data_IF_074647813408
#
_entry.id   IF_074647813408
#
_cell.length_a   1.000
_cell.length_b   1.000
_cell.length_c   1.000
_cell.angle_alpha   90.00
_cell.angle_beta   90.00
_cell.angle_gamma   90.00
#
_symmetry.space_group_name_H-M   'P 1'
#
loop_
_entity.id
_entity.type
_entity.pdbx_description
1 polymer ?
#
# COMPACT_ATOMS: atom_id res chain seq x y z
N UNK A 1 1.64 27.28 9.75
CA UNK A 1 0.57 26.39 9.22
C UNK A 1 0.56 25.32 10.56
N UNK A 2 -0.84 25.24 10.80
CA UNK A 2 -1.24 24.05 12.00
C UNK A 2 -1.54 22.62 11.35
N UNK A 3 -0.59 21.98 11.30
CA UNK A 3 -1.05 20.53 10.64
C UNK A 3 -1.43 19.28 12.18
N UNK A 4 -2.49 18.53 11.69
CA UNK A 4 -2.83 17.57 12.78
C UNK A 4 -2.30 16.19 11.88
N UNK A 5 -2.49 14.76 12.52
CA UNK A 5 -2.33 13.63 12.21
C UNK A 5 -3.69 13.01 12.86
N UNK A 6 -4.77 12.85 11.77
CA UNK A 6 -5.92 12.42 12.24
C UNK A 6 -5.35 10.38 12.13
N UNK A 7 -6.16 9.70 13.05
CA UNK A 7 -6.18 8.63 13.15
C UNK A 7 -7.27 7.45 13.17
N UNK A 8 -7.39 6.56 12.07
CA UNK A 8 -8.89 5.76 12.19
C UNK A 8 -8.90 4.63 13.40
N UNK A 9 -9.95 4.72 14.15
CA UNK A 9 -10.01 3.86 15.06
C UNK A 9 -10.32 2.40 14.43
N UNK A 10 -11.56 2.58 14.05
CA UNK A 10 -11.99 1.30 13.93
C UNK A 10 -11.64 0.25 12.93
N UNK A 11 -10.16 0.25 12.57
CA UNK A 11 -9.55 -0.27 11.51
C UNK A 11 -7.99 -0.62 12.18
N UNK A 12 -7.74 -0.17 13.40
CA UNK A 12 -6.60 0.27 13.74
C UNK A 12 -6.64 -0.74 15.04
N UNK A 13 -5.72 -1.58 15.78
CA UNK A 13 -5.47 -2.08 16.69
C UNK A 13 -5.42 -1.89 17.88
N UNK A 14 -5.38 -1.91 18.56
CA UNK A 14 -5.32 -1.17 20.05
C UNK A 14 -4.26 -1.11 20.57
N UNK A 15 -2.94 -2.16 20.12
CA UNK A 15 -1.87 -1.95 20.71
C UNK A 15 -1.28 -1.03 19.57
N UNK A 16 -1.55 -1.02 18.09
CA UNK A 16 -0.81 -0.15 17.45
C UNK A 16 -1.77 1.34 17.60
N UNK A 17 -2.80 1.93 18.26
CA UNK A 17 -3.40 2.92 18.30
C UNK A 17 -2.27 3.55 19.55
N UNK A 18 -1.87 2.98 20.72
CA UNK A 18 -1.32 2.99 21.37
C UNK A 18 0.62 3.57 21.01
N UNK A 19 1.10 2.85 19.94
CA UNK A 19 2.34 2.81 19.61
C UNK A 19 2.23 4.28 18.84
N UNK A 20 0.94 4.40 17.80
CA UNK A 20 0.85 5.89 17.30
C UNK A 20 0.82 7.32 18.25
N UNK A 21 0.27 6.95 19.25
CA UNK A 21 -0.48 8.12 20.34
C UNK A 21 1.04 8.43 20.88
N UNK A 22 2.09 7.66 21.02
CA UNK A 22 3.54 7.61 21.72
C UNK A 22 4.15 8.15 20.66
N UNK A 23 4.54 7.70 19.68
CA UNK A 23 5.44 8.07 18.67
C UNK A 23 4.72 9.37 18.30
N UNK A 24 3.82 10.53 18.07
CA UNK A 24 3.01 11.39 17.47
C UNK A 24 3.40 12.30 19.05
N UNK A 25 3.09 11.89 20.01
CA UNK A 25 3.64 12.79 21.37
C UNK A 25 4.63 13.45 21.30
N UNK A 26 5.73 11.87 21.24
CA UNK A 26 7.01 12.49 21.12
C UNK A 26 7.63 13.31 20.32
N UNK A 27 7.04 13.92 18.66
CA UNK A 27 7.32 15.07 18.09
C UNK A 27 6.50 16.25 18.09
N UNK A 28 5.75 16.14 18.94
CA UNK A 28 4.97 16.82 19.96
C UNK A 28 3.43 17.29 19.02
N UNK A 29 3.28 16.17 18.56
CA UNK A 29 1.62 16.07 17.73
C UNK A 29 0.27 15.34 18.88
N UNK A 30 -0.86 15.76 18.92
CA UNK A 30 -1.33 14.86 20.08
C UNK A 30 -2.39 14.51 18.70
N UNK A 31 -2.26 12.89 18.41
CA UNK A 31 -3.43 12.58 17.15
C UNK A 31 -4.59 13.02 17.42
N UNK A 32 -5.68 13.14 16.50
CA UNK A 32 -7.13 13.18 16.03
C UNK A 32 -7.25 12.12 15.43
N UNK A 33 -8.63 11.47 16.58
CA UNK A 33 -8.90 10.14 16.10
C UNK A 33 -10.70 10.28 15.44
N UNK A 34 -10.27 9.74 14.54
CA UNK A 34 -11.88 9.26 13.42
C UNK A 34 -12.55 8.17 13.28
N UNK A 35 -13.51 7.92 13.03
CA UNK A 35 -13.99 6.61 12.52
C UNK A 35 -14.79 6.90 11.42
N UNK A 36 -15.09 5.64 10.64
CA UNK A 36 -15.63 5.70 9.13
C UNK A 36 -16.78 4.97 9.72
N UNK A 37 -17.71 4.99 9.81
CA UNK A 37 -19.19 3.84 9.63
C UNK A 37 -19.08 3.12 8.81
N UNK A 38 -18.96 2.09 8.95
CA UNK A 38 -19.12 0.75 7.98
C UNK A 38 -20.33 0.96 7.30
N UNK A 39 -20.41 0.67 5.57
CA UNK A 39 -20.91 0.45 4.40
C UNK A 39 -21.36 2.12 4.49
N UNK A 40 -21.33 3.02 5.03
CA UNK A 40 -22.08 4.49 4.55
C UNK A 40 -20.65 5.50 4.04
N UNK A 41 -20.78 6.46 4.33
CA UNK A 41 -20.06 7.70 3.86
C UNK A 41 -19.68 8.60 5.07
N UNK A 42 -20.24 8.11 6.08
CA UNK A 42 -20.36 9.20 7.41
C UNK A 42 -19.25 8.50 8.41
N UNK A 43 -18.49 10.24 8.81
CA UNK A 43 -18.03 9.67 10.12
C UNK A 43 -17.95 10.51 10.96
N UNK A 44 -16.88 10.15 12.31
CA UNK A 44 -17.06 10.38 13.75
C UNK A 44 -15.93 11.13 14.13
N UNK A 45 -16.09 11.95 14.80
CA UNK A 45 -14.49 12.60 15.87
C UNK A 45 -13.79 13.13 14.06
N UNK A 46 -14.45 13.71 13.37
CA UNK A 46 -13.99 14.75 12.62
C UNK A 46 -14.06 16.38 12.98
N UNK A 47 -14.86 16.52 13.67
CA UNK A 47 -14.91 18.31 14.23
C UNK A 47 -14.21 18.71 14.52
N UNK A 48 -13.17 18.50 15.23
CA UNK A 48 -11.69 18.83 15.39
C UNK A 48 -10.60 19.48 14.35
N UNK A 49 -10.98 18.47 13.25
CA UNK A 49 -10.03 18.66 12.17
C UNK A 49 -10.48 20.43 11.50
N UNK A 50 -11.40 20.92 11.61
CA UNK A 50 -11.31 22.79 11.46
C UNK A 50 -10.46 23.50 12.39
N UNK A 51 -9.76 22.93 13.23
CA UNK A 51 -8.68 23.42 14.35
C UNK A 51 -7.50 23.36 13.68
N UNK A 52 -7.32 22.69 12.35
CA UNK A 52 -6.13 22.95 11.60
C UNK A 52 -6.17 23.32 10.09
N UNK A 53 -5.07 23.97 9.74
CA UNK A 53 -4.95 23.91 8.28
C UNK A 53 -5.18 22.49 7.44
N UNK A 54 -3.71 22.00 7.98
CA UNK A 54 -4.00 20.29 7.22
C UNK A 54 -4.23 19.62 8.31
N UNK A 55 -4.67 18.08 7.83
CA UNK A 55 -5.06 16.69 8.44
C UNK A 55 -4.29 16.09 8.06
N UNK A 56 -3.10 15.16 7.93
CA UNK A 56 -2.41 13.83 7.51
C UNK A 56 -3.03 12.61 8.04
N UNK A 57 -4.38 11.80 7.06
CA UNK A 57 -4.92 10.83 7.22
C UNK A 57 -4.23 9.82 7.37
N UNK A 58 -4.91 8.77 8.25
CA UNK A 58 -3.74 7.42 7.97
C UNK A 58 -5.07 6.39 8.65
N UNK A 59 -5.26 5.12 8.14
CA UNK A 59 -6.56 4.60 8.30
C UNK A 59 -6.66 3.63 6.92
N UNK A 60 -7.62 2.70 6.89
CA UNK A 60 -7.74 2.12 5.89
C UNK A 60 -7.88 2.55 4.37
N UNK A 61 -8.76 1.52 3.05
CA UNK A 61 -8.14 2.11 2.37
C UNK A 61 -9.37 2.57 2.10
N UNK A 62 -10.52 2.73 2.75
CA UNK A 62 -11.65 3.27 2.58
C UNK A 62 -11.83 4.81 2.82
N UNK A 63 -10.19 5.12 3.45
CA UNK A 63 -9.52 6.55 3.30
C UNK A 63 -9.93 7.24 1.87
N UNK A 64 -9.06 6.08 1.26
CA UNK A 64 -8.95 6.81 -0.18
C UNK A 64 -10.25 6.87 -0.94
N UNK A 65 -11.17 5.87 -0.97
CA UNK A 65 -12.28 5.83 -1.62
C UNK A 65 -13.37 7.31 -1.01
N UNK A 66 -13.09 7.34 0.34
CA UNK A 66 -14.14 8.57 0.90
C UNK A 66 -13.21 10.32 0.42
N UNK A 67 -12.15 10.44 -0.27
CA UNK A 67 -10.77 11.37 -0.69
C UNK A 67 -11.53 11.05 -1.81
N UNK A 68 -11.24 10.19 -2.71
CA UNK A 68 -11.70 9.97 -4.42
C UNK A 68 -13.26 11.04 -4.69
N UNK A 69 -13.94 10.17 -3.88
CA UNK A 69 -15.72 10.63 -3.65
C UNK A 69 -15.78 12.51 -3.18
N UNK A 70 -14.48 12.79 -2.91
CA UNK A 70 -15.30 13.80 -2.19
C UNK A 70 -15.94 14.34 -0.73
N UNK A 71 -15.65 12.94 -0.12
CA UNK A 71 -16.60 13.15 1.33
C UNK A 71 -15.38 13.23 2.41
N UNK A 72 -14.09 13.59 2.02
CA UNK A 72 -13.23 13.84 3.01
C UNK A 72 -13.78 15.75 3.40
N UNK A 73 -13.33 15.81 5.02
CA UNK A 73 -13.17 17.21 5.04
C UNK A 73 -12.30 17.90 4.45
N UNK A 74 -11.99 19.15 3.87
CA UNK A 74 -11.21 20.01 3.03
C UNK A 74 -9.60 19.89 3.70
N UNK A 75 -9.58 19.63 4.49
CA UNK A 75 -8.48 20.26 5.97
C UNK A 75 -7.53 18.54 5.38
N UNK A 76 -8.29 17.69 4.84
CA UNK A 76 -7.34 15.97 5.25
C UNK A 76 -6.84 16.05 3.99
N UNK A 77 -5.47 15.63 3.98
CA UNK A 77 -4.54 15.48 3.34
C UNK A 77 -4.52 13.85 2.68
N UNK A 78 -4.22 13.15 1.52
CA UNK A 78 -4.43 11.90 0.98
C UNK A 78 -3.20 12.30 0.01
N UNK A 79 -2.23 11.39 -0.28
CA UNK A 79 -1.05 11.37 -1.29
C UNK A 79 -1.68 10.10 -1.83
N UNK A 80 -2.70 10.29 -3.13
CA UNK A 80 -3.16 9.27 -4.03
C UNK A 80 -3.85 10.02 -5.01
N UNK A 81 -2.92 8.71 -6.16
CA UNK A 81 -3.71 8.92 -7.32
C UNK A 81 -3.83 7.70 -8.26
N UNK A 82 -5.21 7.76 -8.65
CA UNK A 82 -5.12 6.36 -9.22
C UNK A 82 -5.20 5.60 -10.30
N UNK A 83 -4.64 6.39 -11.29
CA UNK A 83 -3.94 5.66 -12.40
C UNK A 83 -2.12 5.87 -11.96
N UNK A 84 -1.60 7.17 -11.13
CA UNK A 84 -0.31 6.65 -10.73
C UNK A 84 -0.28 5.78 -9.67
N UNK A 85 -0.87 5.20 -9.06
CA UNK A 85 -0.51 3.26 -7.89
C UNK A 85 -1.29 2.25 -8.98
N UNK A 86 -1.76 2.82 -10.14
CA UNK A 86 -2.22 1.67 -10.85
C UNK A 86 -1.35 0.73 -11.51
N UNK A 87 -0.86 -0.67 -11.41
CA UNK A 87 0.49 -1.42 -11.61
C UNK A 87 0.08 -1.59 -13.22
N UNK A 88 -1.11 -0.91 -14.20
CA UNK A 88 -1.52 -1.47 -15.41
C UNK A 88 -0.66 -0.04 -16.04
N UNK A 89 -0.60 0.94 -15.39
CA UNK A 89 0.01 2.23 -15.96
C UNK A 89 1.26 1.88 -15.69
N UNK A 90 1.90 1.91 -14.58
CA UNK A 90 3.27 1.98 -14.42
C UNK A 90 4.41 0.68 -14.81
N UNK A 91 3.45 -0.17 -14.88
CA UNK A 91 4.04 -1.47 -15.91
C UNK A 91 4.17 -1.00 -17.37
N UNK A 92 4.08 0.05 -17.87
CA UNK A 92 4.35 0.88 -19.14
C UNK A 92 5.66 1.16 -19.31
N UNK A 93 6.06 1.84 -18.05
CA UNK A 93 6.58 3.05 -18.35
C UNK A 93 8.31 2.21 -17.60
N UNK A 94 8.08 1.25 -16.13
CA UNK A 94 9.05 1.03 -15.77
C UNK A 94 9.47 -0.42 -16.84
N UNK A 95 11.18 -0.48 -17.16
CA UNK A 95 11.23 -1.72 -17.33
C UNK A 95 10.70 -3.21 -16.71
N UNK A 96 10.91 -3.93 -17.50
CA UNK A 96 9.99 -5.46 -16.67
C UNK A 96 10.60 -6.25 -15.85
N UNK A 97 11.97 -6.43 -16.59
CA UNK A 97 12.85 -6.53 -15.22
C UNK A 97 13.10 -6.09 -14.37
N UNK A 98 12.80 -4.63 -13.26
CA UNK A 98 12.75 -3.84 -12.26
C UNK A 98 11.36 -4.27 -11.80
N UNK A 99 10.40 -4.83 -12.74
CA UNK A 99 9.30 -5.69 -11.61
C UNK A 99 8.90 -6.68 -11.55
N UNK A 100 8.66 -7.10 -10.65
CA UNK A 100 8.32 -8.58 -10.00
C UNK A 100 7.35 -9.00 -10.70
N UNK A 101 6.19 -8.60 -11.11
CA UNK A 101 5.48 -8.61 -12.13
C UNK A 101 5.38 -8.14 -13.65
N UNK A 102 6.49 -7.87 -14.04
CA UNK A 102 6.61 -7.41 -15.37
C UNK A 102 6.51 -8.08 -16.65
N UNK A 103 6.08 -9.51 -16.08
CA UNK A 103 5.99 -10.22 -17.56
C UNK A 103 4.40 -10.72 -17.18
N UNK A 104 3.72 -10.12 -16.59
CA UNK A 104 2.15 -10.41 -16.37
C UNK A 104 1.39 -10.44 -17.48
N UNK A 105 0.80 -10.63 -17.53
CA UNK A 105 -0.75 -10.73 -18.13
C UNK A 105 -1.84 -9.96 -17.46
N UNK A 106 -2.50 -8.67 -18.13
CA UNK A 106 -3.52 -8.12 -17.18
C UNK A 106 -4.75 -7.78 -17.93
N UNK A 107 -6.10 -8.23 -17.40
CA UNK A 107 -6.93 -8.33 -17.99
C UNK A 107 -8.35 -7.92 -16.98
N UNK A 108 -9.32 -7.81 -17.85
CA UNK A 108 -10.49 -8.14 -16.82
C UNK A 108 -10.96 -9.58 -15.83
N UNK A 109 -11.11 -9.70 -14.52
CA UNK A 109 -11.57 -10.59 -14.26
C UNK A 109 -12.69 -11.17 -14.85
N UNK A 110 -13.66 -10.84 -15.15
CA UNK A 110 -14.38 -11.46 -15.84
C UNK A 110 -13.99 -12.45 -17.27
N UNK A 111 -12.91 -12.05 -17.77
CA UNK A 111 -12.08 -12.93 -18.85
C UNK A 111 -11.78 -14.00 -18.19
N UNK A 112 -11.34 -14.35 -16.72
CA UNK A 112 -10.33 -15.09 -16.70
C UNK A 112 -10.80 -16.11 -15.62
N UNK A 113 -11.47 -15.49 -14.86
CA UNK A 113 -12.11 -16.24 -13.68
C UNK A 113 -12.77 -17.55 -14.03
N UNK A 114 -12.93 -18.37 -14.67
CA UNK A 114 -13.91 -19.36 -14.85
C UNK A 114 -12.61 -20.12 -15.68
N UNK A 115 -11.56 -19.75 -16.02
CA UNK A 115 -10.32 -20.69 -16.54
C UNK A 115 -9.94 -20.95 -15.90
N UNK A 116 -9.61 -22.81 -16.11
CA UNK A 116 -8.54 -23.33 -14.99
C UNK A 116 -7.25 -23.11 -15.63
N UNK A 117 -5.88 -22.36 -14.23
CA UNK A 117 -4.81 -22.35 -14.48
C UNK A 117 -3.94 -23.43 -14.89
N UNK A 118 -3.24 -23.54 -16.13
CA UNK A 118 -2.35 -24.26 -16.70
C UNK A 118 -1.13 -25.11 -16.02
N UNK A 119 -0.87 -24.01 -14.75
CA UNK A 119 0.26 -24.06 -13.97
C UNK A 119 -0.32 -23.38 -12.93
N UNK A 120 0.56 -23.29 -11.62
CA UNK A 120 0.30 -22.32 -10.67
C UNK A 120 0.81 -20.84 -11.16
N UNK A 121 -0.13 -20.03 -10.71
CA UNK A 121 -0.47 -18.63 -11.12
C UNK A 121 -0.58 -17.60 -9.92
N UNK A 122 0.14 -16.70 -9.83
CA UNK A 122 -0.12 -15.57 -8.97
C UNK A 122 -1.18 -14.43 -9.60
N UNK A 123 -1.89 -14.33 -8.74
CA UNK A 123 -3.06 -13.45 -8.72
C UNK A 123 -3.56 -11.98 -8.09
N UNK A 124 -3.68 -10.68 -8.77
CA UNK A 124 -3.89 -9.67 -7.75
C UNK A 124 -4.56 -8.86 -8.36
N UNK A 125 -5.19 -7.85 -7.84
CA UNK A 125 -5.80 -6.82 -8.41
C UNK A 125 -4.38 -5.55 -9.16
N UNK A 126 -4.52 -4.72 -10.22
CA UNK A 126 -3.81 -3.74 -10.81
C UNK A 126 -4.10 -2.36 -9.89
N UNK A 127 -5.23 -2.17 -9.60
CA UNK A 127 -5.20 -1.35 -8.60
C UNK A 127 -4.68 -1.17 -6.65
N UNK A 128 -4.10 -0.38 -6.08
CA UNK A 128 -3.92 -0.48 -4.55
C UNK A 128 -5.66 -0.17 -3.71
N UNK A 129 -6.37 -0.44 -4.52
CA UNK A 129 -7.92 -0.52 -3.50
C UNK A 129 -8.43 -1.71 -2.84
N UNK A 130 -7.39 -2.86 -2.97
CA UNK A 130 -7.31 -4.34 -2.50
C UNK A 130 -8.70 -4.62 -2.56
N UNK A 131 -9.64 -4.88 -4.12
CA UNK A 131 -10.87 -5.84 -4.40
C UNK A 131 -10.30 -6.75 -3.64
N UNK A 132 -9.40 -7.60 -3.88
CA UNK A 132 -9.02 -8.51 -3.07
C UNK A 132 -7.27 -9.45 -2.63
N UNK A 133 -7.36 -9.26 -2.25
CA UNK A 133 -6.02 -9.81 -1.57
C UNK A 133 -4.88 -10.54 -2.71
N UNK A 134 -3.38 -10.59 -2.82
CA UNK A 134 -2.97 -11.23 -4.22
C UNK A 134 -3.19 -12.66 -3.32
N UNK A 135 -3.15 -13.40 -4.11
CA UNK A 135 -3.12 -15.04 -4.19
C UNK A 135 -2.55 -16.09 -5.34
N UNK A 136 -2.08 -17.34 -4.50
CA UNK A 136 -1.49 -17.90 -5.23
C UNK A 136 -2.93 -19.25 -6.01
N UNK A 137 -3.16 -18.82 -7.24
CA UNK A 137 -4.29 -19.95 -7.78
C UNK A 137 -3.74 -21.21 -8.38
N UNK A 138 -3.76 -22.73 -8.27
CA UNK A 138 -3.46 -23.86 -7.96
C UNK A 138 -3.34 -24.07 -9.63
N UNK A 139 -2.54 -25.07 -10.24
CA UNK A 139 -2.61 -25.73 -11.39
C UNK A 139 -4.15 -26.50 -11.11
N UNK A 140 -4.97 -26.01 -12.20
CA UNK A 140 -6.15 -27.09 -12.81
C UNK A 140 -7.47 -26.36 -12.16
N UNK A 141 -7.06 -25.37 -11.28
CA UNK A 141 -8.19 -24.38 -10.02
C UNK A 141 -8.14 -23.13 -11.05
N UNK A 142 -9.42 -22.32 -10.96
CA UNK A 142 -9.97 -21.17 -11.19
C UNK A 142 -9.35 -19.87 -10.23
N UNK A 143 -9.22 -18.77 -10.94
CA UNK A 143 -9.39 -17.38 -9.64
C UNK A 143 -10.50 -17.39 -9.25
N UNK A 144 -11.87 -18.05 -10.40
CA UNK A 144 -12.90 -17.93 -9.33
C UNK A 144 -13.31 -18.71 -7.95
N UNK A 145 -12.78 -19.81 -8.24
CA UNK A 145 -12.80 -20.57 -6.76
C UNK A 145 -11.90 -20.02 -5.80
N UNK A 146 -10.32 -19.46 -5.81
CA UNK A 146 -9.63 -18.89 -5.27
C UNK A 146 -9.88 -17.89 -4.27
N UNK A 147 -10.52 -16.92 -5.13
CA UNK A 147 -11.07 -15.61 -4.83
C UNK A 147 -11.90 -15.69 -3.94
N UNK A 148 -13.33 -16.52 -4.25
CA UNK A 148 -14.51 -16.65 -3.66
C UNK A 148 -13.93 -17.62 -2.05
N UNK A 149 -13.46 -18.67 -2.41
CA UNK A 149 -13.02 -19.47 -1.29
C UNK A 149 -12.26 -19.02 -0.21
N UNK A 150 -11.31 -17.77 0.00
CA UNK A 150 -10.37 -17.31 0.57
C UNK A 150 -11.22 -16.12 1.18
N UNK A 151 -11.62 -15.51 0.09
CA UNK A 151 -11.81 -13.67 0.71
C UNK A 151 -13.34 -13.38 -0.09
N UNK A 152 -14.11 -13.80 1.01
CA UNK A 152 -15.67 -13.15 1.37
C UNK A 152 -15.15 -12.20 1.91
N UNK A 153 -14.41 -10.61 1.24
CA UNK A 153 -14.37 -9.34 1.73
C UNK A 153 -15.33 -8.95 1.15
N UNK A 154 -15.90 -7.72 2.00
CA UNK A 154 -16.67 -6.24 1.43
C UNK A 154 -16.41 -5.55 0.97
N UNK A 155 -14.93 -5.77 0.39
CA UNK A 155 -14.24 -4.60 -0.71
C UNK A 155 -14.20 -5.04 -2.23
N UNK A 156 -14.97 -6.11 -2.61
CA UNK A 156 -15.23 -6.46 -4.07
C UNK A 156 -16.17 -5.00 -4.40
N UNK A 157 -15.85 -5.00 -5.89
CA UNK A 157 -16.19 -3.58 -6.23
C UNK A 157 -17.92 -4.17 -6.44
N UNK A 158 -19.14 -3.76 -6.75
CA UNK A 158 -20.02 -3.63 -6.92
C UNK A 158 -20.16 -4.48 -8.65
N UNK A 159 -19.07 -4.12 -9.13
CA UNK A 159 -19.16 -5.25 -10.12
C UNK A 159 -17.40 -5.98 -10.61
N UNK A 160 -17.49 -6.78 -9.60
CA UNK A 160 -16.17 -7.36 -9.36
C UNK A 160 -15.79 -7.95 -11.25
N UNK A 161 -16.66 -8.53 -12.26
CA UNK A 161 -16.14 -8.54 -13.50
C UNK A 161 -15.36 -7.80 -14.41
N UNK A 162 -15.58 -6.67 -14.06
CA UNK A 162 -14.65 -5.41 -14.71
C UNK A 162 -13.15 -5.05 -13.87
N UNK A 163 -13.05 -5.58 -12.63
CA UNK A 163 -11.80 -5.63 -12.15
C UNK A 163 -10.62 -6.03 -12.73
N UNK A 164 -9.67 -4.89 -13.23
CA UNK A 164 -8.59 -5.31 -13.71
C UNK A 164 -7.32 -6.16 -12.81
N UNK A 165 -7.50 -7.10 -13.39
CA UNK A 165 -6.29 -7.86 -12.22
C UNK A 165 -4.76 -8.39 -13.55
N UNK A 166 -4.22 -8.71 -12.80
CA UNK A 166 -2.66 -9.56 -13.00
C UNK A 166 -2.86 -10.72 -12.43
N UNK A 167 -2.11 -11.96 -13.74
CA UNK A 167 -1.60 -13.25 -13.36
C UNK A 167 -0.48 -13.01 -13.98
N UNK A 168 0.14 -13.46 -12.92
CA UNK A 168 1.90 -13.38 -13.07
C UNK A 168 2.54 -15.11 -12.87
N UNK A 169 3.43 -15.60 -12.95
CA UNK A 169 4.15 -16.95 -12.59
C UNK A 169 4.00 -16.99 -11.49
N UNK A 170 4.33 -17.79 -10.46
CA UNK A 170 5.24 -17.66 -8.92
C UNK A 170 6.75 -17.36 -8.99
N UNK A 171 7.01 -16.56 -8.09
CA UNK A 171 8.32 -16.56 -7.95
C UNK A 171 8.99 -16.52 -6.46
N UNK A 172 10.22 -16.96 -6.46
CA UNK A 172 10.86 -17.41 -5.43
C UNK A 172 11.32 -16.28 -4.56
N UNK A 173 10.57 -15.48 -3.77
CA UNK A 173 10.85 -14.47 -3.33
C UNK A 173 12.17 -14.81 -1.67
N UNK A 174 12.81 -14.22 -1.44
CA UNK A 174 13.81 -14.35 -0.53
C UNK A 174 13.58 -13.87 0.25
N UNK A 175 12.97 -12.26 0.37
CA UNK A 175 12.54 -11.10 1.70
C UNK A 175 11.88 -10.22 0.74
N UNK A 176 11.16 -9.39 1.36
CA UNK A 176 9.98 -8.11 1.01
C UNK A 176 10.10 -7.42 1.97
N UNK A 177 10.61 -5.62 1.56
CA UNK A 177 10.59 -4.99 2.22
C UNK A 177 9.56 -3.95 1.86
N UNK A 178 9.11 -2.94 2.83
CA UNK A 178 8.01 -2.21 2.69
C UNK A 178 9.03 -0.69 2.83
N UNK A 179 9.22 0.32 1.92
CA UNK A 179 10.03 1.41 1.76
C UNK A 179 8.93 2.50 1.94
N UNK A 180 8.93 3.26 3.13
CA UNK A 180 8.12 4.58 2.85
C UNK A 180 8.97 5.76 2.37
N UNK A 181 8.65 6.32 0.87
CA UNK A 181 9.11 7.63 0.00
C UNK A 181 8.77 8.63 0.61
N UNK A 182 9.58 9.75 0.78
CA UNK A 182 8.97 10.88 1.23
C UNK A 182 10.16 11.77 0.07
N UNK A 183 9.80 12.85 -0.66
CA UNK A 183 10.22 13.40 -1.28
C UNK A 183 11.92 12.95 -2.51
N UNK A 184 11.35 11.89 -2.70
CA UNK A 184 11.91 10.77 -3.22
C UNK A 184 13.41 10.22 -2.52
N UNK A 185 13.15 9.66 -1.36
CA UNK A 185 14.05 9.15 -0.47
C UNK A 185 13.51 8.21 0.23
N UNK A 186 14.01 7.27 0.82
CA UNK A 186 13.29 6.31 1.87
C UNK A 186 13.91 6.77 3.52
N UNK A 187 12.32 7.08 3.63
CA UNK A 187 12.69 7.78 5.28
C UNK A 187 12.86 6.63 6.14
N UNK A 188 12.40 5.22 5.96
CA UNK A 188 12.61 4.46 6.72
C UNK A 188 12.04 3.20 6.14
N UNK A 189 12.60 2.11 6.45
CA UNK A 189 12.21 0.63 6.13
C UNK A 189 11.82 -0.51 6.95
N UNK A 190 10.73 -1.37 6.54
CA UNK A 190 10.62 -2.76 6.90
C UNK A 190 10.90 -3.67 6.43
N UNK A 191 11.22 -5.01 6.73
CA UNK A 191 11.23 -6.54 6.14
C UNK A 191 9.97 -6.78 6.94
N UNK A 192 9.05 -7.25 5.86
CA UNK A 192 7.79 -7.83 6.40
C UNK A 192 7.62 -8.84 6.16
N UNK A 193 8.70 -9.62 5.40
CA UNK A 193 8.47 -11.27 5.16
C UNK A 193 9.47 -11.53 4.57
N UNK A 194 9.93 -13.17 5.05
CA UNK A 194 11.18 -13.61 4.70
C UNK A 194 10.66 -14.69 4.37
N UNK A 195 11.11 -15.33 2.96
CA UNK A 195 10.66 -16.71 2.37
C UNK A 195 8.81 -16.10 2.41
N UNK A 196 8.39 -17.11 3.16
CA UNK A 196 6.88 -17.70 3.06
C UNK A 196 6.57 -16.98 4.19
N UNK A 197 7.08 -16.47 5.74
CA UNK A 197 7.49 -16.24 6.93
C UNK A 197 6.84 -14.75 6.71
N UNK A 198 5.72 -14.71 7.45
CA UNK A 198 5.35 -12.90 8.11
C UNK A 198 6.82 -12.35 8.98
N UNK A 199 7.34 -11.66 9.16
CA UNK A 199 7.81 -11.00 10.41
C UNK A 199 8.22 -9.15 10.29
N UNK A 200 8.63 -8.80 11.15
CA UNK A 200 9.00 -7.44 11.58
C UNK A 200 10.24 -7.00 12.07
N UNK A 201 10.79 -6.83 11.39
CA UNK A 201 12.43 -6.79 11.06
C UNK A 201 13.01 -4.99 10.44
N UNK A 202 13.94 -4.71 11.03
CA UNK A 202 14.89 -3.53 10.39
C UNK A 202 15.71 -3.74 9.53
N UNK A 203 15.86 -3.65 8.18
CA UNK A 203 16.72 -3.82 7.24
C UNK A 203 18.55 -3.51 8.27
N UNK A 204 18.90 -4.40 7.41
CA UNK A 204 20.75 -4.12 7.90
C UNK A 204 21.01 -2.83 7.07
N UNK A 205 22.34 -1.94 7.77
CA UNK A 205 22.93 -0.73 7.26
C UNK A 205 23.09 -1.37 5.29
N UNK A 206 23.68 -2.27 5.06
CA UNK A 206 24.01 -2.77 3.93
C UNK A 206 22.92 -2.64 3.06
N UNK A 207 21.74 -3.26 3.89
CA UNK A 207 20.38 -3.73 3.05
C UNK A 207 20.04 -2.10 3.00
N UNK A 208 19.78 -1.31 3.84
CA UNK A 208 19.28 -0.36 3.50
C UNK A 208 20.39 1.05 2.15
N UNK A 209 21.32 0.65 2.39
CA UNK A 209 22.11 1.20 0.76
C UNK A 209 22.06 0.65 -0.61
N UNK A 210 21.33 -0.54 -0.34
CA UNK A 210 20.91 -0.89 -1.79
C UNK A 210 19.56 -1.08 -1.66
N UNK A 211 18.53 -1.13 -0.80
CA UNK A 211 17.23 -0.20 -1.24
C UNK A 211 17.23 1.00 -1.81
N UNK A 212 17.93 2.20 -1.13
CA UNK A 212 18.30 3.73 -1.67
C UNK A 212 18.86 3.19 -2.84
N UNK A 213 19.97 2.61 -3.22
CA UNK A 213 20.13 2.15 -4.78
C UNK A 213 19.19 1.76 -5.22
N UNK A 214 18.57 0.81 -5.62
CA UNK A 214 17.35 0.89 -6.53
C UNK A 214 16.11 1.19 -6.03
N UNK A 215 16.00 1.91 -5.19
CA UNK A 215 14.88 3.01 -5.84
C UNK A 215 15.43 4.65 -6.37
N UNK A 216 16.55 4.69 -6.52
CA UNK A 216 17.37 5.98 -7.48
C UNK A 216 17.35 5.23 -8.84
N UNK A 217 17.23 4.25 -9.09
CA UNK A 217 17.34 3.48 -10.70
C UNK A 217 15.94 3.17 -10.90
N UNK A 218 15.05 3.07 -10.05
CA UNK A 218 13.51 3.20 -10.37
C UNK A 218 13.27 4.49 -10.46
N UNK A 219 13.27 5.51 -9.68
CA UNK A 219 12.78 7.00 -10.01
C UNK A 219 13.13 7.36 -11.16
N UNK A 220 14.95 6.94 -12.22
CA UNK A 220 14.68 7.35 -13.42
C UNK A 220 13.62 7.22 -14.23
N UNK A 221 12.41 6.55 -14.05
CA UNK A 221 11.65 5.94 -14.83
C UNK A 221 10.42 6.23 -14.26
N UNK A 222 9.93 6.78 -12.91
CA UNK A 222 8.66 6.64 -12.49
C UNK A 222 8.76 7.04 -10.75
N UNK A 223 8.09 7.59 -10.69
CA UNK A 223 7.42 8.50 -8.88
C UNK A 223 6.01 8.27 -9.53
N UNK A 224 5.52 7.80 -8.47
CA UNK A 224 3.81 8.14 -8.16
C UNK A 224 3.47 8.94 -7.50
N UNK A 225 3.82 9.87 -6.49
CA UNK A 225 4.18 10.71 -5.62
C UNK A 225 5.45 10.92 -4.90
N UNK A 226 5.05 12.55 -4.03
CA UNK A 226 5.39 13.36 -3.76
C UNK A 226 6.01 12.25 -2.07
N UNK A 227 5.00 11.46 -1.76
CA UNK A 227 4.72 10.79 -0.56
C UNK A 227 4.08 8.95 -0.81
N UNK A 228 5.06 8.07 -0.64
CA UNK A 228 4.09 6.58 -0.92
C UNK A 228 4.45 5.88 -0.49
N UNK A 229 4.45 4.29 -0.08
CA UNK A 229 5.02 3.46 0.04
C UNK A 229 5.19 2.62 -1.46
N UNK A 230 7.04 1.74 -1.36
CA UNK A 230 7.22 1.39 -2.25
C UNK A 230 7.85 -0.68 -1.88
N UNK A 231 6.95 -1.16 -2.12
CA UNK A 231 7.33 -2.63 -1.67
C UNK A 231 8.58 -3.27 -2.74
N UNK A 232 9.41 -3.62 -1.79
CA UNK A 232 10.99 -4.29 -3.24
C UNK A 232 10.84 -5.93 -2.45
N UNK A 233 11.00 -6.45 -3.52
CA UNK A 233 11.37 -8.10 -3.50
C UNK A 233 13.37 -8.34 -3.59
N UNK A 234 13.84 -9.03 -2.88
CA UNK A 234 14.91 -9.64 -3.18
C UNK A 234 14.67 -11.01 -3.80
N UNK A 235 15.45 -11.64 -4.99
CA UNK A 235 14.68 -12.83 -5.31
C UNK A 235 16.07 -13.80 -4.56
N UNK A 236 16.01 -14.79 -5.25
CA UNK A 236 17.05 -16.09 -4.28
C UNK A 236 18.34 -15.85 -5.69
N UNK A 237 18.02 -15.02 -6.66
CA UNK A 237 19.24 -15.02 -7.56
C UNK A 237 20.09 -13.64 -7.23
N UNK A 238 19.30 -12.80 -6.13
CA UNK A 238 19.77 -11.67 -5.95
C UNK A 238 19.36 -10.30 -6.40
N UNK A 239 18.35 -10.65 -7.35
CA UNK A 239 18.03 -9.61 -7.97
C UNK A 239 16.90 -9.07 -7.47
N UNK A 240 16.74 -7.60 -7.33
CA UNK A 240 15.96 -6.65 -6.85
C UNK A 240 15.13 -6.17 -7.86
N UNK A 241 13.31 -5.99 -7.35
CA UNK A 241 12.54 -6.00 -8.16
C UNK A 241 11.56 -5.24 -7.48
N UNK A 242 10.95 -4.36 -7.80
CA UNK A 242 9.29 -3.57 -7.55
C UNK A 242 8.64 -4.69 -7.22
N UNK A 243 7.70 -4.36 -6.03
CA UNK A 243 6.70 -5.63 -6.31
C UNK A 243 5.30 -4.72 -6.13
N UNK A 244 5.32 -3.18 -5.83
CA UNK A 244 3.73 -2.42 -5.80
C UNK A 244 4.21 -1.10 -5.28
N UNK A 245 3.63 -0.45 -5.79
CA UNK A 245 3.48 0.62 -4.89
C UNK A 245 1.98 0.94 -4.33
N UNK A 246 2.07 1.47 -3.34
CA UNK A 246 1.33 1.63 -2.34
C UNK A 246 0.65 3.19 -1.76
N UNK A 247 -0.25 3.39 -1.25
CA UNK A 247 -0.60 5.05 -0.64
C UNK A 247 -0.03 4.86 0.63
N UNK A 248 0.07 5.77 1.01
CA UNK A 248 1.52 5.96 2.59
C UNK A 248 0.02 5.91 3.78
N UNK A 249 -0.94 6.62 3.24
CA UNK A 249 -1.97 6.98 4.20
C UNK A 249 -2.93 6.02 4.49
N UNK A 250 -2.75 4.18 3.82
CA UNK A 250 -3.26 3.27 4.41
C UNK A 250 -2.17 1.96 4.33
N UNK A 251 -0.86 2.11 4.36
CA UNK A 251 0.16 1.18 4.26
C UNK A 251 0.36 1.24 5.88
N UNK A 252 0.77 -0.54 6.24
CA UNK A 252 0.79 -1.35 7.68
C UNK A 252 2.16 -0.73 7.75
N UNK A 253 2.66 -0.27 8.86
CA UNK A 253 3.71 0.26 9.41
C UNK A 253 4.68 -0.74 9.75
N UNK A 254 4.50 -2.12 9.81
CA UNK A 254 5.50 -3.01 10.01
C UNK A 254 6.58 -2.36 11.70
N UNK A 255 7.90 -2.94 11.18
CA UNK A 255 8.85 -2.36 12.05
C UNK A 255 9.44 -0.35 11.53
N UNK A 256 8.39 0.07 11.02
CA UNK A 256 9.04 0.86 11.16
C UNK A 256 8.88 2.19 12.12
N UNK A 257 9.73 3.18 12.17
CA UNK A 257 9.63 4.29 13.03
C UNK A 257 8.04 5.16 12.42
N UNK A 258 7.56 5.28 12.86
CA UNK A 258 6.58 6.24 13.15
C UNK A 258 6.96 7.97 13.34
N UNK A 259 7.58 7.85 13.83
CA UNK A 259 8.05 9.31 14.59
C UNK A 259 8.39 9.87 13.13
N UNK A 260 9.68 9.16 12.36
CA UNK A 260 10.26 9.67 11.39
C UNK A 260 9.57 9.91 10.13
N UNK A 261 8.08 8.94 9.69
CA UNK A 261 7.26 8.99 9.13
C UNK A 261 6.78 10.23 9.06
N UNK A 262 5.89 10.58 10.24
CA UNK A 262 4.99 11.58 10.40
C UNK A 262 6.07 12.72 10.33
N UNK A 263 7.28 12.96 10.64
CA UNK A 263 8.63 14.52 10.87
C UNK A 263 8.20 14.75 9.48
N UNK A 264 8.90 13.82 8.12
CA UNK A 264 9.15 13.47 6.70
C UNK A 264 7.77 14.28 6.47
N UNK A 265 6.44 13.63 6.60
CA UNK A 265 5.04 14.02 6.10
C UNK A 265 4.90 15.54 6.82
N UNK A 266 4.98 15.42 7.66
CA UNK A 266 4.68 17.41 8.15
C UNK A 266 5.57 17.92 7.38
N UNK A 267 7.23 18.06 7.50
CA UNK A 267 7.89 18.63 6.40
C UNK A 267 7.58 18.80 5.21
N UNK A 268 7.40 17.87 4.44
CA UNK A 268 6.77 18.41 3.15
C UNK A 268 5.51 18.96 2.97
N UNK A 269 4.77 19.63 3.84
CA UNK A 269 3.26 19.98 3.91
C UNK A 269 4.13 21.42 4.40
N UNK A 270 5.25 22.03 5.26
CA UNK A 270 5.76 23.45 5.79
C UNK A 270 6.50 23.81 4.25
#
# INVERSE_FOLDING_TARGET
MKIGVGIQLNCTREEELLEFQMSLREIGIEPIYFGIIPFTTEMTGIEDFANYDKVIMYGSVKVIDLWQKGFLPREAVVWYDEDMFNQLFYSRIIPKDLLLNGHATFGKFGYFKDFPMKEEMFVKPSKDLKAFAGLIVPKGKTIYEEVYSHQLSSNFSENPDDEVIIISPVKEIKKEYRNFVINGKIVDSSIYKIGSKVTYEVPTQEECEQLESFLEVLRQYYEPHSAYVADFAILEDSTWNLIEYNCINCAGMYAVDRRKIFNALINVMR
#
